data_IF_027756346795
#
_entry.id   IF_027756346795
#
_cell.length_a   1.000
_cell.length_b   1.000
_cell.length_c   1.000
_cell.angle_alpha   90.00
_cell.angle_beta   90.00
_cell.angle_gamma   90.00
#
_symmetry.space_group_name_H-M   'P 1'
#
loop_
_entity.id
_entity.type
_entity.pdbx_description
1 polymer ?
#
# COMPACT_ATOMS: atom_id res chain seq x y z
N UNK A 1 0.81 -15.26 5.04
CA UNK A 1 -0.24 -13.72 5.08
C UNK A 1 -1.33 -13.18 4.56
N UNK A 2 -2.09 -13.25 5.66
CA UNK A 2 -3.83 -12.52 5.88
C UNK A 2 -4.32 -12.17 4.40
N UNK A 3 -5.10 -12.85 3.60
CA UNK A 3 -5.53 -12.15 2.45
C UNK A 3 -6.47 -10.87 2.92
N UNK A 4 -5.86 -9.09 3.20
CA UNK A 4 -6.84 -8.58 3.08
C UNK A 4 -7.73 -8.52 1.99
N UNK A 5 -8.56 -8.52 2.16
CA UNK A 5 -9.63 -8.28 1.10
C UNK A 5 -10.27 -6.95 1.07
N UNK A 6 -10.21 -6.53 -0.68
CA UNK A 6 -9.87 -4.91 -0.73
C UNK A 6 -11.77 -5.39 -1.39
N UNK A 7 -12.47 -6.49 -1.97
CA UNK A 7 -13.94 -6.47 -2.50
C UNK A 7 -14.80 -6.38 -1.52
N UNK A 8 -15.62 -5.28 -1.73
CA UNK A 8 -16.63 -4.66 -1.19
C UNK A 8 -16.36 -3.08 -0.42
N UNK A 9 -15.21 -2.50 -0.68
CA UNK A 9 -14.79 -0.83 -0.46
C UNK A 9 -15.04 0.12 -1.64
N UNK A 10 -16.05 1.00 -1.73
CA UNK A 10 -15.95 2.34 -2.20
C UNK A 10 -14.64 2.75 -2.90
N UNK A 11 -15.45 2.99 -4.21
CA UNK A 11 -13.61 3.26 -5.12
C UNK A 11 -13.02 4.61 -4.35
N UNK A 12 -13.70 5.12 -3.83
CA UNK A 12 -13.44 6.52 -3.27
C UNK A 12 -12.65 6.43 -2.09
N UNK A 13 -12.91 5.42 -0.76
CA UNK A 13 -11.96 4.52 -0.17
C UNK A 13 -10.72 4.31 -0.44
N UNK A 14 -10.90 3.45 -1.39
CA UNK A 14 -10.25 2.45 -2.71
C UNK A 14 -9.18 3.41 -2.71
N UNK A 15 -8.70 4.73 -3.18
CA UNK A 15 -8.31 5.81 -3.58
C UNK A 15 -7.89 6.55 -2.62
N UNK A 16 -8.35 6.65 -1.38
CA UNK A 16 -7.68 7.46 0.14
C UNK A 16 -6.90 6.29 1.05
N UNK A 17 -7.20 5.08 0.44
CA UNK A 17 -6.20 3.97 1.48
C UNK A 17 -4.90 4.03 0.36
N UNK A 18 -5.09 4.24 -1.03
CA UNK A 18 -4.07 4.11 -1.91
C UNK A 18 -2.89 5.31 -1.87
N UNK A 19 -3.30 6.56 -1.92
CA UNK A 19 -2.58 7.99 -1.47
C UNK A 19 -1.75 7.29 0.12
N UNK A 20 -2.28 7.40 1.21
CA UNK A 20 -2.16 7.00 2.63
C UNK A 20 -1.16 5.79 2.20
N UNK A 21 -0.75 4.97 1.54
CA UNK A 21 0.07 3.59 1.38
C UNK A 21 1.24 4.15 0.41
N UNK A 22 0.98 4.85 -0.44
CA UNK A 22 1.87 5.33 -1.40
C UNK A 22 2.73 7.00 -0.13
N UNK A 23 2.07 7.57 0.55
CA UNK A 23 2.91 8.27 1.49
C UNK A 23 3.78 7.51 2.39
N UNK A 24 3.11 6.34 3.10
CA UNK A 24 3.87 5.43 3.76
C UNK A 24 5.39 4.75 3.06
N UNK A 25 4.86 4.49 1.42
CA UNK A 25 6.19 4.19 1.06
C UNK A 25 7.09 4.63 0.82
N UNK A 26 6.93 6.27 0.80
CA UNK A 26 7.63 7.37 0.38
C UNK A 26 8.35 7.63 1.76
N UNK A 27 7.58 7.59 2.92
CA UNK A 27 8.26 7.86 4.23
C UNK A 27 9.07 6.60 4.65
N UNK A 28 9.10 5.72 4.15
CA UNK A 28 9.81 4.23 4.42
C UNK A 28 10.93 4.64 2.92
N UNK A 29 10.74 4.83 2.37
CA UNK A 29 12.02 5.17 1.21
C UNK A 29 13.19 6.46 1.16
N UNK A 30 12.52 7.35 2.59
CA UNK A 30 13.38 8.68 3.47
C UNK A 30 13.70 8.28 4.70
N UNK A 31 13.43 7.16 5.14
CA UNK A 31 13.80 6.58 6.59
C UNK A 31 14.55 5.27 5.94
N UNK A 32 14.83 4.89 5.18
CA UNK A 32 15.88 3.99 4.46
C UNK A 32 17.11 4.53 4.09
N UNK A 33 16.92 5.93 3.31
CA UNK A 33 18.25 6.53 2.54
C UNK A 33 18.57 7.05 4.42
N UNK A 34 18.46 7.71 5.36
CA UNK A 34 18.73 8.04 6.59
C UNK A 34 19.38 6.48 7.29
N UNK A 35 19.72 5.14 6.91
CA UNK A 35 20.06 4.11 7.80
C UNK A 35 18.98 3.61 8.82
N UNK A 36 17.80 4.22 9.15
CA UNK A 36 17.28 4.06 10.31
C UNK A 36 16.32 2.73 10.35
N UNK A 37 16.30 2.24 9.14
CA UNK A 37 15.18 1.01 9.12
C UNK A 37 15.95 -0.37 9.22
N UNK A 38 15.30 -0.94 10.25
CA UNK A 38 15.28 -2.45 10.60
C UNK A 38 14.27 -3.04 9.83
N UNK A 39 13.22 -2.69 9.81
CA UNK A 39 12.10 -3.85 9.33
C UNK A 39 12.10 -3.16 7.91
N UNK A 40 12.99 -3.93 6.95
CA UNK A 40 12.89 -4.18 5.39
C UNK A 40 11.58 -4.64 4.72
N UNK A 41 10.59 -5.32 5.95
CA UNK A 41 9.39 -6.06 5.27
C UNK A 41 8.51 -5.23 4.72
N UNK A 42 8.63 -3.99 5.80
CA UNK A 42 7.18 -2.93 5.86
C UNK A 42 7.25 -2.08 3.88
N UNK A 43 8.35 -2.13 3.55
CA UNK A 43 8.06 -1.24 2.23
C UNK A 43 7.66 -2.41 1.37
N UNK A 44 7.95 -4.15 1.34
CA UNK A 44 7.35 -4.84 1.09
C UNK A 44 5.81 -5.17 1.18
N UNK A 45 5.36 -4.97 2.02
CA UNK A 45 3.81 -4.87 2.37
C UNK A 45 3.52 -3.82 2.17
N UNK A 46 3.74 -2.76 2.01
CA UNK A 46 2.87 -1.44 1.45
C UNK A 46 3.03 -1.24 -0.02
N UNK A 47 3.93 -2.00 -1.19
CA UNK A 47 3.49 -2.46 -2.27
C UNK A 47 2.88 -3.25 -2.33
N UNK A 48 2.76 -4.89 -1.75
CA UNK A 48 1.46 -5.47 -1.84
C UNK A 48 0.45 -5.39 -1.85
N UNK A 49 -0.31 -4.25 -0.71
CA UNK A 49 -1.13 -3.61 -0.55
C UNK A 49 -1.51 -2.70 -1.89
N UNK A 50 -0.17 -1.92 -2.05
CA UNK A 50 -0.57 -0.67 -3.25
C UNK A 50 -1.27 -1.39 -4.36
N UNK A 51 -0.25 -2.85 -4.71
CA UNK A 51 -0.72 -3.80 -5.94
C UNK A 51 -2.40 -4.33 -6.17
N UNK A 52 -2.50 -4.38 -4.97
CA UNK A 52 -3.77 -5.19 -4.29
C UNK A 52 -5.42 -3.90 -4.86
N UNK A 53 -4.70 -2.70 -4.67
CA UNK A 53 -5.77 -1.81 -4.71
C UNK A 53 -6.13 -1.73 -6.20
N UNK A 54 -5.22 -1.57 -6.44
CA UNK A 54 -5.23 -1.23 -7.93
C UNK A 54 -5.74 -2.05 -9.09
N UNK A 55 -5.29 -3.23 -8.13
CA UNK A 55 -6.00 -4.65 -8.90
C UNK A 55 -7.58 -4.64 -9.09
N UNK A 56 -8.36 -4.43 -7.61
CA UNK A 56 -9.52 -4.19 -7.39
C UNK A 56 -9.82 -2.61 -8.05
N UNK A 57 -9.71 -1.96 -8.06
CA UNK A 57 -9.73 -0.62 -8.99
C UNK A 57 -9.90 -1.00 -10.32
N UNK A 58 -9.11 -1.71 -11.10
CA UNK A 58 -8.95 -2.29 -12.47
C UNK A 58 -10.07 -3.09 -12.64
N UNK A 59 -10.51 -4.12 -11.10
CA UNK A 59 -11.78 -5.06 -11.74
C UNK A 59 -12.76 -4.56 -12.01
N UNK A 60 -13.20 -3.23 -11.21
CA UNK A 60 -14.03 -2.89 -10.59
C UNK A 60 -14.52 -1.02 -12.27
N UNK A 61 -13.83 -1.70 -13.31
CA UNK A 61 -13.81 -1.00 -14.67
C UNK A 61 -14.56 -1.66 -15.13
#
# INVERSE_FOLDING_TARGET
>A
MKKISYKDKDQKDLQKALSEKRVTLRDFRFAVAGSKTRNVKEGKAAKKDIARILTELNHNK
#
